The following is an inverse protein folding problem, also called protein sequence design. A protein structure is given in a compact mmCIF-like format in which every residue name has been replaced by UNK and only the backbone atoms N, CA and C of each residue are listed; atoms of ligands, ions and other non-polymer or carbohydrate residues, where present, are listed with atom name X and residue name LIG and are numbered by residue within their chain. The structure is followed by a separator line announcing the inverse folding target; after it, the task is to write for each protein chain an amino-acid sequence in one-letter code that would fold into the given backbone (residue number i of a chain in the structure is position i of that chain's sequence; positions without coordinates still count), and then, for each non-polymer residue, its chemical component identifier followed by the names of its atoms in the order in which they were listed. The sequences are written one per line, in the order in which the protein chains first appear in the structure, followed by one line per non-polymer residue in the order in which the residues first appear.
data_IF_992492482331
#
_entry.id   IF_992492482331
#
_cell.length_a   1.000
_cell.length_b   1.000
_cell.length_c   1.000
_cell.angle_alpha   90.00
_cell.angle_beta   90.00
_cell.angle_gamma   90.00
#
_symmetry.space_group_name_H-M   'P 1'
#
loop_
_entity.id
_entity.type
_entity.pdbx_description
1 polymer ?
#
# COMPACT_ATOMS: atom_id res chain seq x y z
N UNK A 1 -20.70 8.23 -1.41
CA UNK A 1 -21.42 7.34 -2.58
C UNK A 1 -21.54 7.89 -3.68
N UNK A 2 -20.78 8.25 -4.58
CA UNK A 2 -21.09 8.35 -6.21
C UNK A 2 -19.57 7.54 -5.87
N UNK A 3 -18.50 7.83 -5.23
CA UNK A 3 -17.36 7.02 -5.53
C UNK A 3 -17.14 5.41 -5.77
N UNK A 4 -18.09 4.89 -4.54
CA UNK A 4 -18.40 3.59 -4.19
C UNK A 4 -18.89 3.06 -6.04
N UNK A 5 -20.54 3.77 -6.35
CA UNK A 5 -20.93 3.77 -7.51
C UNK A 5 -19.84 3.49 -9.11
N UNK A 6 -19.10 4.66 -9.09
CA UNK A 6 -18.19 4.56 -10.20
C UNK A 6 -17.32 3.52 -9.59
N UNK A 7 -16.73 3.24 -8.74
CA UNK A 7 -15.68 2.13 -8.38
C UNK A 7 -16.39 0.87 -8.91
N UNK A 8 -18.03 0.36 -8.18
CA UNK A 8 -18.28 -0.50 -9.01
C UNK A 8 -17.85 -0.82 -10.81
N UNK A 9 -18.35 0.49 -11.62
CA UNK A 9 -18.73 0.51 -12.67
C UNK A 9 -17.13 0.07 -13.17
N UNK A 10 -16.34 0.75 -12.63
CA UNK A 10 -14.72 0.71 -12.74
C UNK A 10 -14.31 -0.64 -12.63
N UNK A 11 -14.42 -1.25 -11.92
CA UNK A 11 -14.20 -3.23 -11.86
C UNK A 11 -14.48 -3.64 -13.50
N UNK A 12 -15.20 -3.29 -14.54
CA UNK A 12 -15.13 -3.82 -15.38
C UNK A 12 -14.43 -3.44 -16.45
N UNK A 13 -13.34 -2.57 -16.24
CA UNK A 13 -12.53 -1.89 -17.40
C UNK A 13 -11.38 -2.80 -16.77
N UNK A 14 -11.46 -3.33 -15.88
CA UNK A 14 -9.58 -3.98 -15.01
C UNK A 14 -10.28 -5.93 -16.18
N UNK A 15 -9.59 -5.54 -17.50
CA UNK A 15 -9.50 -6.86 -18.14
C UNK A 15 -8.03 -6.54 -18.94
N UNK A 16 -7.34 -7.48 -18.72
CA UNK A 16 -6.29 -7.95 -19.29
C UNK A 16 -6.65 -8.65 -20.98
N UNK A 17 -5.94 -7.67 -21.71
CA UNK A 17 -6.38 -7.79 -23.54
C UNK A 17 -5.44 -8.82 -24.08
N UNK A 18 -4.43 -9.27 -23.75
CA UNK A 18 -3.84 -10.84 -24.37
C UNK A 18 -2.80 -11.02 -22.66
N UNK A 19 -2.51 -12.21 -23.02
CA UNK A 19 -1.91 -12.80 -22.04
C UNK A 19 0.02 -12.18 -21.74
N UNK A 20 -0.06 -11.44 -22.72
CA UNK A 20 1.58 -10.48 -22.84
C UNK A 20 1.36 -9.48 -21.94
N UNK A 21 -0.23 -8.90 -21.85
CA UNK A 21 0.04 -7.59 -21.05
C UNK A 21 0.53 -7.48 -19.39
N UNK A 22 1.02 -6.60 -19.10
CA UNK A 22 0.98 -6.79 -17.20
C UNK A 22 -0.19 -6.28 -16.83
N UNK A 23 -0.61 -7.48 -15.34
CA UNK A 23 -2.03 -6.76 -14.97
C UNK A 23 -1.94 -5.71 -13.92
N UNK A 24 -0.57 -5.16 -14.16
CA UNK A 24 -0.59 -3.87 -13.50
C UNK A 24 -1.59 -2.92 -14.78
N UNK A 25 -1.56 -3.02 -15.65
CA UNK A 25 -2.13 -1.93 -16.95
C UNK A 25 -3.54 -2.17 -16.85
N UNK A 26 -3.98 -3.45 -16.52
CA UNK A 26 -5.18 -3.46 -16.50
C UNK A 26 -6.12 -3.10 -15.01
N UNK A 27 -5.35 -2.99 -13.54
CA UNK A 27 -5.63 -2.56 -12.71
C UNK A 27 -5.58 -1.26 -12.65
N UNK A 28 -4.48 -0.61 -13.58
CA UNK A 28 -4.70 1.06 -13.72
C UNK A 28 -5.62 1.64 -14.48
N UNK A 29 -6.80 0.95 -15.47
CA UNK A 29 -7.38 1.22 -16.49
C UNK A 29 -9.18 1.34 -15.02
N UNK A 30 -8.50 0.43 -14.48
CA UNK A 30 -9.57 0.36 -13.22
C UNK A 30 -9.52 1.83 -12.66
N UNK A 31 -8.31 2.11 -12.00
CA UNK A 31 -8.61 3.46 -11.18
C UNK A 31 -8.45 4.41 -11.70
N UNK A 32 -7.80 4.74 -13.50
CA UNK A 32 -8.24 5.84 -13.82
C UNK A 32 -9.36 6.03 -14.55
N UNK A 33 -10.46 4.95 -14.86
CA UNK A 33 -11.96 5.24 -15.04
C UNK A 33 -12.95 5.71 -13.84
N UNK A 34 -11.93 4.85 -12.79
CA UNK A 34 -12.77 5.54 -11.32
C UNK A 34 -12.86 6.99 -11.43
N UNK A 35 -11.44 7.52 -11.40
CA UNK A 35 -10.99 8.48 -11.26
C UNK A 35 -11.53 9.45 -12.20
N UNK A 36 -11.59 9.52 -13.67
CA UNK A 36 -12.89 10.10 -14.90
C UNK A 36 -14.17 10.22 -14.38
N UNK A 37 -14.38 8.87 -14.16
CA UNK A 37 -16.24 8.72 -13.62
C UNK A 37 -16.31 9.72 -12.48
N UNK A 38 -15.46 9.34 -11.68
CA UNK A 38 -16.03 10.49 -10.09
C UNK A 38 -15.29 12.09 -10.20
N UNK A 39 -14.38 12.38 -11.60
CA UNK A 39 -14.47 14.06 -11.76
C UNK A 39 -15.73 14.45 -12.34
N UNK A 40 -16.47 13.23 -13.80
CA UNK A 40 -17.40 14.34 -14.21
C UNK A 40 -18.93 13.88 -13.25
N UNK A 41 -19.21 12.62 -12.44
CA UNK A 41 -20.26 12.62 -11.39
C UNK A 41 -20.29 13.89 -10.75
N UNK A 42 -18.88 14.30 -9.81
CA UNK A 42 -18.91 15.81 -8.59
C UNK A 42 -19.11 16.56 -9.99
N UNK A 43 -18.59 16.65 -10.66
CA UNK A 43 -19.52 18.03 -11.40
C UNK A 43 -21.00 18.06 -11.48
N UNK A 44 -21.35 17.23 -11.53
CA UNK A 44 -23.11 16.87 -12.31
C UNK A 44 -23.51 17.39 -10.77
N UNK A 45 -23.05 16.81 -9.62
CA UNK A 45 -23.66 16.58 -8.19
C UNK A 45 -23.07 18.00 -7.59
N UNK A 46 -21.57 18.99 -8.01
CA UNK A 46 -22.07 19.69 -7.20
C UNK A 46 -22.71 21.40 -8.31
N UNK A 47 -22.88 20.95 -9.46
CA UNK A 47 -23.68 22.05 -10.15
C UNK A 47 -25.02 21.72 -9.76
N UNK A 48 -25.56 20.23 -9.54
CA UNK A 48 -26.99 20.34 -8.93
C UNK A 48 -27.24 21.08 -7.13
N UNK A 49 -26.26 21.04 -6.67
CA UNK A 49 -26.43 20.89 -5.11
C UNK A 49 -26.22 22.64 -5.02
N UNK A 50 -25.11 23.49 -5.24
CA UNK A 50 -24.42 24.50 -5.04
C UNK A 50 -25.21 25.56 -6.77
N UNK A 51 -25.49 24.93 -7.67
CA UNK A 51 -25.76 25.72 -8.93
C UNK A 51 -24.76 26.98 -8.99
N UNK A 52 -25.50 27.81 -9.32
CA UNK A 52 -24.86 29.28 -9.09
C UNK A 52 -24.85 29.99 -7.79
N UNK A 53 -24.47 29.43 -6.84
CA UNK A 53 -24.45 29.80 -5.37
C UNK A 53 -23.25 30.36 -5.13
N UNK A 54 -22.48 31.69 -4.85
CA UNK A 54 -21.32 31.65 -3.96
C UNK A 54 -20.82 32.02 -2.81
N UNK A 55 -20.22 31.56 -2.20
CA UNK A 55 -19.73 32.02 -0.79
C UNK A 55 -18.20 32.19 -0.23
N UNK A 56 -18.33 33.05 0.52
CA UNK A 56 -16.96 33.22 1.04
C UNK A 56 -15.94 32.08 2.03
N UNK A 57 -14.89 31.56 1.78
CA UNK A 57 -14.19 31.03 2.06
C UNK A 57 -12.79 31.33 2.71
N UNK A 58 -12.26 31.51 3.64
CA UNK A 58 -11.01 31.89 4.08
C UNK A 58 -10.74 33.19 2.88
N UNK A 59 -11.53 34.51 2.63
CA UNK A 59 -11.19 35.07 1.96
C UNK A 59 -11.05 35.47 0.35
N UNK A 60 -11.72 34.11 -0.27
CA UNK A 60 -12.01 33.48 -1.55
C UNK A 60 -13.27 33.62 -1.62
N UNK A 61 -13.88 34.06 -2.79
CA UNK A 61 -15.25 33.99 -3.42
C UNK A 61 -15.26 32.35 -3.78
N UNK A 62 -15.65 31.36 -3.49
CA UNK A 62 -15.90 29.92 -3.99
C UNK A 62 -17.42 29.89 -4.21
N UNK A 63 -17.29 29.42 -5.75
CA UNK A 63 -18.51 28.94 -6.82
C UNK A 63 -18.21 27.61 -7.07
N UNK A 64 -19.22 26.62 -7.84
CA UNK A 64 -19.32 25.66 -8.09
C UNK A 64 -18.57 24.88 -8.95
N UNK A 65 -17.69 25.57 -9.75
CA UNK A 65 -16.24 25.81 -10.41
C UNK A 65 -15.15 25.58 -9.81
N UNK A 66 -14.85 26.65 -8.54
CA UNK A 66 -14.04 26.52 -7.51
C UNK A 66 -14.04 25.30 -7.22
N UNK A 67 -14.87 25.00 -6.78
CA UNK A 67 -14.75 23.06 -5.73
C UNK A 67 -15.05 21.83 -6.42
N UNK A 68 -15.16 22.04 -8.00
CA UNK A 68 -15.04 21.07 -8.43
C UNK A 68 -13.50 20.91 -9.37
N UNK A 69 -12.36 22.58 -9.54
CA UNK A 69 -11.24 22.55 -9.27
C UNK A 69 -10.08 21.96 -8.04
N UNK A 70 -11.46 21.90 -7.24
CA UNK A 70 -10.62 21.16 -6.17
C UNK A 70 -10.81 20.05 -6.12
N UNK A 71 -11.72 19.33 -6.19
CA UNK A 71 -11.63 17.85 -6.25
C UNK A 71 -10.78 17.59 -7.63
N UNK A 72 -10.57 17.91 -8.81
CA UNK A 72 -9.52 17.87 -9.49
C UNK A 72 -7.96 17.95 -9.16
N UNK A 73 -7.90 18.72 -8.48
CA UNK A 73 -6.53 18.74 -7.58
C UNK A 73 -6.70 17.31 -6.66
N UNK A 74 -7.22 17.26 -6.20
CA UNK A 74 -6.99 15.76 -4.98
C UNK A 74 -6.81 14.67 -5.88
N UNK A 75 -8.22 14.66 -6.65
CA UNK A 75 -7.91 13.61 -7.88
C UNK A 75 -6.16 13.22 -8.73
N UNK A 76 -5.78 14.40 -8.77
CA UNK A 76 -4.60 14.59 -9.43
C UNK A 76 -3.54 14.30 -8.73
N UNK A 77 -3.76 14.93 -7.13
CA UNK A 77 -2.75 14.52 -6.02
C UNK A 77 -2.36 12.94 -5.96
N UNK A 78 -3.94 12.24 -5.59
CA UNK A 78 -3.63 10.97 -5.53
C UNK A 78 -3.23 10.14 -6.61
N UNK A 79 -3.71 10.83 -7.86
CA UNK A 79 -2.40 9.73 -9.05
C UNK A 79 -1.31 10.15 -8.93
N UNK A 80 -0.92 11.12 -8.47
CA UNK A 80 0.40 11.47 -8.78
C UNK A 80 1.06 10.53 -8.04
N UNK A 81 0.83 10.33 -6.50
CA UNK A 81 1.63 9.95 -5.30
C UNK A 81 1.33 8.78 -5.97
N UNK A 82 0.52 8.16 -6.33
CA UNK A 82 0.28 6.19 -7.01
C UNK A 82 1.34 6.37 -7.88
N UNK A 83 1.24 7.09 -8.96
CA UNK A 83 2.12 6.94 -9.72
C UNK A 83 3.60 6.77 -9.73
N UNK A 84 4.28 7.87 -8.62
CA UNK A 84 5.85 8.25 -8.09
C UNK A 84 5.71 6.77 -7.42
N UNK A 85 4.95 6.07 -6.16
CA UNK A 85 5.05 5.05 -5.38
C UNK A 85 5.32 3.77 -6.49
N UNK A 86 4.59 3.75 -7.30
CA UNK A 86 4.69 2.51 -8.26
C UNK A 86 6.09 2.72 -8.75
N UNK A 87 6.65 3.97 -9.36
CA UNK A 87 8.20 3.77 -9.82
C UNK A 87 8.91 3.45 -8.88
N UNK A 88 8.63 4.01 -7.52
CA UNK A 88 9.54 3.27 -6.30
C UNK A 88 9.68 1.74 -5.73
N UNK A 89 8.25 1.19 -5.45
CA UNK A 89 8.38 0.02 -4.97
C UNK A 89 8.17 -1.14 -7.01
N UNK A 90 7.65 -0.86 -7.75
CA UNK A 90 7.93 -2.19 -9.07
C UNK A 90 9.07 -2.36 -9.39
N UNK A 91 9.40 -3.61 -9.58
CA UNK A 91 10.59 -4.64 -10.05
C UNK A 91 11.18 -3.69 -11.72
N UNK A 92 9.92 -2.93 -12.19
CA UNK A 92 10.68 -2.84 -13.32
C UNK A 92 11.51 -1.78 -13.44
N UNK A 93 11.52 -0.98 -12.28
CA UNK A 93 12.20 0.46 -12.18
C UNK A 93 13.71 -0.02 -11.56
N UNK A 94 14.67 0.83 -11.86
CA UNK A 94 15.72 0.63 -11.70
C UNK A 94 16.06 0.97 -9.53
N UNK A 95 15.74 1.34 -8.76
CA UNK A 95 15.05 1.66 -7.55
C UNK A 95 14.99 0.36 -7.25
N UNK A 96 14.09 -0.56 -7.56
CA UNK A 96 14.09 -2.10 -6.82
C UNK A 96 14.77 -2.84 -7.37
N UNK A 97 15.40 -3.05 -8.53
CA UNK A 97 16.51 -3.29 -9.43
C UNK A 97 17.91 -3.53 -8.31
N UNK A 98 18.46 -2.24 -7.93
CA UNK A 98 19.29 -2.20 -7.67
C UNK A 98 19.43 -2.22 -6.32
N UNK A 99 18.15 -1.95 -5.47
CA UNK A 99 17.89 -2.79 -4.05
C UNK A 99 18.06 -4.28 -4.30
N UNK A 100 17.62 -4.72 -5.46
CA UNK A 100 17.96 -6.42 -5.29
C UNK A 100 19.00 -6.85 -5.69
N UNK A 101 20.29 -6.22 -6.16
CA UNK A 101 21.44 -6.09 -6.45
C UNK A 101 22.14 -6.17 -5.05
N UNK A 102 22.06 -5.56 -4.19
CA UNK A 102 22.66 -5.08 -2.77
C UNK A 102 22.24 -6.46 -2.08
N UNK A 103 21.12 -7.01 -2.43
CA UNK A 103 21.19 -8.67 -1.52
C UNK A 103 22.42 -9.42 -1.86
N UNK A 104 23.11 -9.10 -2.62
CA UNK A 104 24.46 -10.09 -3.30
C UNK A 104 25.35 -9.82 -2.55
N UNK A 105 25.16 -8.33 -1.44
CA UNK A 105 26.38 -7.77 -0.75
C UNK A 105 26.07 -8.15 0.56
N UNK A 106 25.06 -8.72 0.89
CA UNK A 106 24.74 -9.36 2.11
C UNK A 106 23.40 -8.55 3.07
N UNK A 107 23.00 -9.27 3.74
CA UNK A 107 21.83 -8.40 4.82
C UNK A 107 21.84 -6.70 5.19
N UNK A 108 22.97 -6.79 5.70
CA UNK A 108 23.41 -5.36 6.37
C UNK A 108 23.16 -4.34 5.07
N UNK A 109 23.35 -4.72 4.06
CA UNK A 109 23.77 -3.72 2.72
C UNK A 109 22.49 -3.89 1.96
N UNK A 110 21.26 -4.66 2.26
CA UNK A 110 20.12 -4.92 2.10
C UNK A 110 19.12 -3.70 2.70
N UNK A 111 19.34 -3.58 4.05
CA UNK A 111 18.28 -3.53 4.94
C UNK A 111 18.91 -1.81 4.88
N UNK A 112 20.00 -1.62 4.93
CA UNK A 112 20.46 0.03 5.20
C UNK A 112 19.92 0.65 3.33
N UNK A 113 19.96 -0.15 2.32
CA UNK A 113 19.47 0.29 1.09
C UNK A 113 18.02 0.36 1.23
N UNK A 114 16.95 -0.45 2.19
CA UNK A 114 15.92 -0.73 1.96
C UNK A 114 15.22 0.64 2.87
N UNK A 115 16.11 1.00 3.78
CA UNK A 115 15.66 2.24 4.74
C UNK A 115 15.71 3.56 4.24
N UNK A 116 17.10 3.83 3.19
CA UNK A 116 17.69 4.69 2.60
C UNK A 116 16.52 5.15 1.82
N UNK A 117 16.00 3.53 0.78
CA UNK A 117 14.83 4.24 -0.45
C UNK A 117 13.97 4.68 0.64
N UNK A 118 13.02 4.10 1.18
CA UNK A 118 12.22 4.27 1.84
C UNK A 118 11.88 5.87 2.41
N UNK A 119 12.98 5.92 3.30
CA UNK A 119 12.88 7.79 3.72
C UNK A 119 13.25 8.55 2.49
N UNK A 120 14.10 8.61 1.18
CA UNK A 120 13.70 9.02 0.26
C UNK A 120 12.45 9.00 0.11
N UNK A 121 11.79 7.97 -0.34
CA UNK A 121 10.30 8.32 -1.07
C UNK A 121 9.34 8.90 -0.57
N UNK A 122 9.52 9.15 0.85
CA UNK A 122 8.57 10.42 1.40
C UNK A 122 8.75 11.70 1.22
N UNK A 123 9.82 12.14 0.55
CA UNK A 123 9.99 13.72 0.00
C UNK A 123 9.24 14.11 -0.73
N UNK A 124 8.74 13.23 -1.80
CA UNK A 124 8.21 14.22 -3.25
C UNK A 124 6.41 14.00 -2.62
N UNK A 125 5.77 12.47 -2.28
CA UNK A 125 4.76 12.63 -1.64
C UNK A 125 4.03 13.85 -1.13
N UNK A 126 5.20 14.58 0.04
CA UNK A 126 5.10 15.85 1.08
C UNK A 126 4.71 16.80 0.03
N UNK A 127 5.62 16.96 -0.84
CA UNK A 127 5.82 18.22 -2.04
C UNK A 127 4.57 18.48 -2.63
N UNK A 128 4.19 16.66 -3.33
CA UNK A 128 2.57 16.71 -4.11
C UNK A 128 1.44 17.64 -3.21
N UNK A 129 1.42 16.91 -2.16
CA UNK A 129 0.27 17.27 -1.03
C UNK A 129 0.43 18.84 -0.90
N UNK A 130 1.33 19.47 -0.25
CA UNK A 130 1.62 21.09 -0.31
C UNK A 130 0.86 21.64 -1.29
N UNK A 131 1.73 21.41 -2.75
CA UNK A 131 1.13 22.01 -3.17
C UNK A 131 -0.37 21.80 -4.03
N UNK A 132 -0.48 20.38 -4.22
CA UNK A 132 -2.66 19.89 -3.67
C UNK A 132 -3.13 21.09 -2.64
N UNK A 133 -2.39 21.11 -1.40
CA UNK A 133 -3.54 21.83 -0.63
C UNK A 133 -3.75 23.13 -0.93
N UNK A 134 -2.30 24.01 -1.36
CA UNK A 134 -2.03 25.54 -1.80
C UNK A 134 -3.27 25.90 -2.99
N UNK A 135 -3.29 24.67 -4.26
CA UNK A 135 -4.10 24.71 -5.26
C UNK A 135 -5.10 24.68 -4.84
N UNK A 136 -5.86 23.81 -3.93
CA UNK A 136 -7.30 23.76 -3.50
C UNK A 136 -7.27 25.04 -2.54
N UNK A 137 -6.72 25.55 -1.97
CA UNK A 137 -7.52 26.58 -1.30
C UNK A 137 -7.22 27.91 -2.22
N UNK A 138 -6.57 28.22 -3.54
CA UNK A 138 -6.67 28.91 -4.52
C UNK A 138 -8.22 28.41 -4.95
N UNK A 139 -8.42 27.62 -5.43
CA UNK A 139 -9.85 27.12 -5.95
C UNK A 139 -11.19 27.43 -4.99
N UNK A 140 -10.94 27.09 -3.96
CA UNK A 140 -11.97 26.94 -2.63
C UNK A 140 -11.74 27.50 -1.32
N UNK A 141 -10.96 27.96 -1.42
CA UNK A 141 -10.40 29.17 -0.42
C UNK A 141 -10.02 27.59 1.47
N UNK A 142 -10.60 28.01 2.40
CA UNK A 142 -10.56 27.13 3.33
C UNK A 142 -11.25 25.53 3.19
N UNK A 143 -12.26 25.93 2.40
CA UNK A 143 -13.38 24.76 1.91
C UNK A 143 -12.60 23.64 0.89
N UNK A 144 -11.82 24.79 -0.20
CA UNK A 144 -11.31 24.01 -0.98
C UNK A 144 -10.48 22.88 -0.88
N UNK A 145 -9.85 22.68 0.22
CA UNK A 145 -8.55 21.80 1.29
C UNK A 145 -9.58 20.41 1.13
N UNK A 146 -11.21 20.38 2.14
CA UNK A 146 -11.42 19.12 2.35
C UNK A 146 -11.82 18.95 1.45
N UNK A 147 -12.00 19.47 0.30
CA UNK A 147 -13.21 18.48 -1.29
C UNK A 147 -11.94 18.45 -1.76
N UNK A 148 -10.62 18.93 -1.79
CA UNK A 148 -9.79 18.37 -2.36
C UNK A 148 -9.63 16.61 -1.98
N UNK A 149 -9.59 16.78 -0.56
CA UNK A 149 -9.41 15.46 -0.19
C UNK A 149 -10.62 14.36 -0.49
N UNK A 150 -11.64 15.00 -0.63
CA UNK A 150 -12.87 14.31 -0.66
C UNK A 150 -12.87 13.89 -2.12
N UNK A 151 -12.01 14.55 -3.03
CA UNK A 151 -11.32 14.27 -4.65
C UNK A 151 -10.72 13.16 -4.36
N UNK A 152 -9.54 13.26 -3.84
CA UNK A 152 -8.27 12.43 -3.51
C UNK A 152 -9.00 10.61 -3.02
N UNK A 153 -10.36 11.18 -2.09
CA UNK A 153 -10.61 9.45 -1.66
C UNK A 153 -12.06 8.78 -2.92
N UNK A 154 -12.30 9.66 -3.51
CA UNK A 154 -13.27 9.25 -4.82
C UNK A 154 -13.32 8.58 -5.04
N UNK A 155 -11.73 8.05 -5.26
CA UNK A 155 -11.31 6.40 -5.90
C UNK A 155 -10.93 5.25 -4.86
N UNK A 156 -11.23 5.67 -3.54
CA UNK A 156 -10.59 4.74 -2.22
C UNK A 156 -11.28 3.11 -2.67
N UNK A 157 -12.24 2.89 -2.81
CA UNK A 157 -13.14 1.56 -3.11
C UNK A 157 -12.39 1.21 -4.10
N UNK A 158 -11.85 2.14 -5.40
CA UNK A 158 -11.15 0.74 -6.29
C UNK A 158 -9.68 1.01 -5.51
N UNK A 159 -8.84 1.66 -5.39
CA UNK A 159 -8.12 1.41 -4.64
C UNK A 159 -7.74 0.61 -3.44
N UNK A 160 -8.54 0.26 -2.43
CA UNK A 160 -8.61 -1.00 -1.34
C UNK A 160 -9.08 -2.21 -2.37
N UNK A 161 -10.13 -2.36 -3.61
CA UNK A 161 -10.52 -3.64 -4.28
C UNK A 161 -8.63 -3.74 -4.93
N UNK A 162 -8.13 -3.17 -5.41
CA UNK A 162 -6.93 -3.26 -5.92
C UNK A 162 -5.77 -3.60 -5.19
N UNK A 163 -5.58 -3.33 -3.37
CA UNK A 163 -4.82 -3.37 -2.28
C UNK A 163 -5.19 -4.85 -1.89
N UNK A 164 -6.89 -5.34 -1.79
CA UNK A 164 -7.16 -6.40 -1.63
C UNK A 164 -6.83 -7.86 -2.37
N UNK A 165 -6.70 -7.29 -3.64
CA UNK A 165 -5.98 -8.58 -4.57
C UNK A 165 -4.63 -9.06 -4.16
N UNK A 166 -3.80 -8.09 -3.51
CA UNK A 166 -2.13 -8.34 -3.08
C UNK A 166 -2.17 -9.54 -2.61
N UNK A 167 -3.36 -9.42 -1.19
CA UNK A 167 -3.14 -10.62 -0.43
C UNK A 167 -3.67 -12.28 -1.10
N UNK A 168 -4.66 -12.34 -2.31
CA UNK A 168 -5.22 -12.84 -2.72
C UNK A 168 -4.23 -13.84 -3.87
N UNK A 169 -3.10 -12.82 -4.77
CA UNK A 169 -2.14 -13.43 -5.53
C UNK A 169 -0.94 -13.83 -4.42
N UNK A 170 -0.58 -13.89 -3.82
CA UNK A 170 0.23 -14.27 -2.53
C UNK A 170 0.09 -15.68 -2.11
N UNK A 171 -1.17 -15.25 -1.22
CA UNK A 171 -1.92 -16.62 -0.75
C UNK A 171 -2.08 -18.09 -2.40
N UNK A 172 -2.44 -17.41 -3.32
CA UNK A 172 -2.47 -18.29 -4.50
C UNK A 172 -1.00 -18.80 -5.21
N UNK A 173 0.37 -17.96 -5.41
CA UNK A 173 1.51 -18.22 -5.52
C UNK A 173 1.92 -19.36 -4.11
N UNK A 174 1.94 -18.96 -2.89
CA UNK A 174 1.76 -20.27 -1.98
C UNK A 174 0.96 -21.66 -1.90
N UNK A 175 -0.42 -21.70 -2.18
CA UNK A 175 -0.91 -22.82 -2.58
C UNK A 175 -0.07 -23.07 -3.55
N UNK A 176 0.20 -22.65 -5.09
CA UNK A 176 0.79 -23.23 -6.09
C UNK A 176 2.17 -23.99 -5.88
N UNK A 177 2.85 -23.25 -4.97
CA UNK A 177 4.07 -24.33 -4.27
C UNK A 177 4.22 -25.09 -3.47
N UNK A 178 3.17 -25.10 -1.75
CA UNK A 178 2.93 -26.48 -1.51
C UNK A 178 2.15 -27.48 -1.93
N UNK A 179 1.43 -27.01 -3.02
CA UNK A 179 1.06 -28.14 -4.14
C UNK A 179 2.10 -29.14 -4.98
N UNK A 180 3.13 -28.50 -5.18
CA UNK A 180 3.78 -28.67 -5.95
C UNK A 180 3.30 -28.66 -7.60
N UNK A 181 2.21 -27.66 -7.79
CA UNK A 181 2.17 -27.47 -9.33
C UNK A 181 3.06 -27.06 -10.06
N UNK A 182 2.88 -27.52 -11.15
CA UNK A 182 4.36 -27.39 -12.70
C UNK A 182 4.71 -25.49 -12.58
N UNK A 183 5.45 -26.10 -13.25
CA UNK A 183 6.77 -24.23 -13.53
C UNK A 183 5.88 -23.49 -14.18
N UNK A 184 4.87 -23.53 -14.77
CA UNK A 184 4.14 -22.95 -15.68
C UNK A 184 2.82 -22.09 -14.95
N UNK A 185 2.40 -22.82 -14.19
CA UNK A 185 1.47 -22.40 -12.78
C UNK A 185 2.18 -21.60 -12.08
N UNK A 186 3.42 -21.79 -11.57
CA UNK A 186 3.99 -21.06 -10.90
C UNK A 186 4.65 -19.43 -11.02
N UNK A 187 4.68 -19.78 -12.71
CA UNK A 187 5.01 -18.32 -13.69
C UNK A 187 3.74 -17.90 -13.53
N UNK A 188 3.17 -18.00 -13.43
CA UNK A 188 2.15 -17.05 -13.73
C UNK A 188 1.40 -16.89 -11.93
N UNK A 189 1.39 -17.34 -10.97
CA UNK A 189 1.31 -16.72 -10.01
C UNK A 189 2.26 -15.83 -9.37
N UNK A 190 3.55 -16.10 -9.70
CA UNK A 190 4.70 -14.96 -9.47
C UNK A 190 4.60 -14.20 -10.19
N UNK A 191 4.16 -13.85 -11.25
CA UNK A 191 3.71 -12.37 -11.94
C UNK A 191 2.39 -11.92 -11.51
N UNK A 192 1.73 -12.80 -10.94
CA UNK A 192 0.71 -12.00 -10.20
C UNK A 192 0.58 -11.03 -8.38
N UNK A 193 1.39 -12.10 -8.01
CA UNK A 193 2.13 -12.00 -6.85
C UNK A 193 3.28 -10.47 -6.99
N UNK A 194 3.98 -10.44 -7.74
CA UNK A 194 4.76 -9.00 -8.06
C UNK A 194 3.66 -7.75 -8.26
N UNK A 195 3.14 -7.72 -8.97
CA UNK A 195 2.14 -6.90 -9.03
C UNK A 195 1.39 -6.79 -7.80
N UNK A 196 0.68 -7.43 -6.85
CA UNK A 196 0.34 -7.71 -5.31
C UNK A 196 0.46 -6.96 -4.99
N UNK A 197 2.01 -7.27 -5.01
CA UNK A 197 3.40 -6.25 -3.89
C UNK A 197 3.31 -4.68 -3.96
N UNK A 198 3.33 -4.65 -5.79
CA UNK A 198 3.35 -3.27 -5.84
C UNK A 198 2.16 -2.18 -6.07
N UNK A 199 1.38 -3.04 -6.20
CA UNK A 199 -0.47 -2.55 -5.83
C UNK A 199 -0.24 -2.20 -4.42
N UNK A 200 -0.13 -3.39 -3.49
CA UNK A 200 -0.26 -2.43 -1.84
C UNK A 200 0.87 -1.43 -1.63
N UNK A 201 1.97 -1.16 -1.88
CA UNK A 201 2.48 -0.14 -1.43
C UNK A 201 1.52 1.30 -2.09
N UNK A 202 1.55 0.86 -3.25
CA UNK A 202 0.78 2.37 -4.15
C UNK A 202 -0.44 2.49 -2.92
N UNK A 203 -1.55 1.27 -2.69
CA UNK A 203 -2.77 2.01 -1.26
C UNK A 203 -1.91 2.32 -0.49
N UNK A 204 -0.97 1.63 0.37
CA UNK A 204 -0.50 2.84 1.14
C UNK A 204 0.25 4.38 0.77
N UNK A 205 0.66 4.59 0.20
CA UNK A 205 1.55 6.07 -0.78
C UNK A 205 -0.07 6.83 -0.60
N UNK A 206 -1.42 6.10 -1.18
CA UNK A 206 -2.65 7.10 -1.34
C UNK A 206 -3.13 7.06 0.19
N UNK A 207 -3.31 5.95 0.62
CA UNK A 207 -3.90 6.11 2.00
C UNK A 207 -3.19 7.15 3.67
N UNK A 208 -1.91 7.20 3.17
CA UNK A 208 -0.95 7.88 3.75
C UNK A 208 -1.38 9.40 3.26
N UNK A 209 -0.94 9.47 2.03
CA UNK A 209 -1.67 11.20 1.72
C UNK A 209 -2.70 11.77 1.98
N UNK A 210 -4.39 10.81 1.48
CA UNK A 210 -5.42 10.99 1.94
C UNK A 210 -5.56 11.40 3.40
N UNK A 211 -4.86 10.53 4.30
CA UNK A 211 -4.42 10.72 6.22
C UNK A 211 -3.95 12.09 6.24
N UNK A 212 -2.90 12.83 5.91
CA UNK A 212 -2.49 13.58 5.91
C UNK A 212 -3.18 15.43 5.74
N UNK A 213 -4.07 15.06 4.41
CA UNK A 213 -5.38 16.29 4.09
C UNK A 213 -6.02 16.14 5.15
N UNK A 214 -6.38 14.80 5.66
CA UNK A 214 -7.88 14.73 6.53
C UNK A 214 -7.23 15.54 7.77
N UNK A 215 -5.91 15.23 8.51
CA UNK A 215 -5.18 16.01 9.83
C UNK A 215 -5.08 17.23 9.25
N UNK A 216 -4.98 18.25 7.99
CA UNK A 216 -5.17 19.27 7.65
C UNK A 216 -6.41 19.68 8.13
N UNK A 217 -7.34 18.93 7.70
CA UNK A 217 -8.99 19.71 7.52
C UNK A 217 -9.32 19.85 9.17
N UNK A 218 -8.93 18.54 9.75
CA UNK A 218 -9.65 18.58 11.14
C UNK A 218 -8.63 19.30 11.83
N UNK A 219 -7.62 20.10 11.95
CA UNK A 219 -6.80 21.14 12.49
C UNK A 219 -7.87 22.28 12.12
N UNK A 220 -8.11 22.40 10.94
CA UNK A 220 -8.76 23.95 10.16
C UNK A 220 -10.41 23.63 10.67
N UNK A 221 -11.00 23.23 10.63
CA UNK A 221 -12.57 22.69 11.26
C UNK A 221 -11.73 22.85 12.95
N UNK A 222 -11.54 22.74 13.46
CA UNK A 222 -11.45 22.59 15.01
C UNK A 222 -10.82 24.20 15.46
N UNK A 223 -9.68 24.78 14.73
CA UNK A 223 -9.14 26.57 14.64
C UNK A 223 -10.53 26.89 14.89
N UNK A 224 -11.47 26.92 13.53
CA UNK A 224 -12.51 27.66 12.97
C UNK A 224 -13.83 27.72 13.66
N UNK A 225 -13.97 26.67 14.83
CA UNK A 225 -14.99 26.05 15.32
C UNK A 225 -14.54 26.72 17.25
N UNK A 226 -13.28 26.78 17.63
CA UNK A 226 -13.45 27.40 18.36
C UNK A 226 -12.75 28.98 18.46
N UNK A 227 -12.59 29.50 17.53
CA UNK A 227 -12.30 31.26 17.20
C UNK A 227 -10.68 31.26 17.17
N UNK A 228 -9.59 29.99 17.31
CA UNK A 228 -8.89 29.82 17.78
C UNK A 228 -7.62 30.35 16.52
N UNK A 229 -6.62 31.57 17.30
CA UNK A 229 -5.62 32.16 16.28
C UNK A 229 -4.68 30.98 16.30
N UNK A 230 -4.20 30.26 15.19
CA UNK A 230 -3.34 29.06 14.99
C UNK A 230 -1.68 29.56 15.13
N UNK A 231 -1.23 30.42 15.99
CA UNK A 231 -0.14 31.14 15.96
C UNK A 231 0.82 30.04 15.98
N UNK A 232 1.97 29.61 14.65
CA UNK A 232 3.29 28.75 15.10
C UNK A 232 4.09 29.18 16.20
N UNK A 233 4.28 30.26 16.51
CA UNK A 233 4.81 31.64 17.17
C UNK A 233 4.49 30.83 18.81
N UNK A 234 3.23 30.12 19.19
CA UNK A 234 2.71 29.83 20.24
C UNK A 234 3.86 29.07 20.72
N UNK A 235 4.14 28.91 21.97
CA UNK A 235 5.14 27.96 23.15
C UNK A 235 4.28 26.58 22.63
N UNK A 236 2.49 26.72 23.43
CA UNK A 236 1.78 25.52 23.14
C UNK A 236 2.06 24.74 21.71
N UNK A 237 2.12 25.54 20.82
CA UNK A 237 1.63 25.01 19.35
C UNK A 237 3.47 24.29 18.70
N UNK A 238 4.35 24.99 19.44
CA UNK A 238 5.60 24.50 19.12
C UNK A 238 5.92 23.07 19.87
N UNK A 239 5.49 23.10 21.51
CA UNK A 239 5.25 21.95 21.77
C UNK A 239 4.76 21.14 21.67
N UNK A 240 3.25 21.36 21.26
CA UNK A 240 2.45 19.97 20.42
C UNK A 240 3.46 19.55 18.91
N UNK A 241 3.97 20.49 18.07
CA UNK A 241 4.77 20.23 17.17
C UNK A 241 5.78 19.15 17.45
N UNK A 242 6.68 19.62 18.80
CA UNK A 242 7.76 19.03 18.66
C UNK A 242 7.47 16.56 18.89
N UNK A 243 6.46 17.26 20.33
CA UNK A 243 6.13 15.92 20.28
C UNK A 243 5.17 15.28 19.01
N UNK A 244 4.70 15.87 18.18
CA UNK A 244 3.77 15.19 17.25
C UNK A 244 5.02 14.81 16.09
N UNK A 245 6.44 15.50 15.68
CA UNK A 245 7.11 15.10 14.96
C UNK A 245 7.88 13.75 16.08
N UNK A 246 7.40 13.68 17.40
CA UNK A 246 8.48 12.33 17.80
C UNK A 246 8.09 11.07 18.30
N UNK A 247 6.58 11.88 18.23
CA UNK A 247 5.79 10.12 18.23
C UNK A 247 5.90 9.35 16.57
N UNK A 248 5.66 9.81 15.26
CA UNK A 248 6.30 8.85 14.77
C UNK A 248 7.41 8.02 14.29
N UNK A 249 8.50 8.81 15.03
CA UNK A 249 9.96 7.67 14.93
C UNK A 249 10.14 6.87 16.52
N UNK A 250 9.04 7.40 17.54
CA UNK A 250 8.76 6.24 18.87
C UNK A 250 7.57 5.12 18.18
N UNK A 251 6.70 5.16 17.20
CA UNK A 251 5.65 4.29 16.78
C UNK A 251 6.90 2.97 15.72
N UNK A 252 7.55 4.07 15.22
CA UNK A 252 8.34 3.18 14.27
C UNK A 252 9.42 2.16 14.67
N UNK A 253 9.79 3.15 16.12
CA UNK A 253 10.68 2.08 16.96
C UNK A 253 10.45 0.83 17.16
N UNK A 254 8.86 0.69 17.79
CA UNK A 254 7.79 0.01 18.38
C UNK A 254 7.40 -0.94 17.38
N UNK A 255 7.26 -0.57 16.46
CA UNK A 255 6.70 -1.04 15.22
C UNK A 255 7.75 -2.77 14.94
N UNK A 256 9.02 -1.71 14.39
CA UNK A 256 10.90 -2.52 13.79
C UNK A 256 10.74 -3.40 15.39
N UNK A 257 10.78 -2.71 16.14
CA UNK A 257 11.37 -3.94 17.35
C UNK A 257 10.37 -5.07 17.63
N UNK A 258 8.85 -4.74 17.55
CA UNK A 258 7.93 -5.90 17.26
C UNK A 258 8.10 -6.87 16.61
N UNK A 259 8.43 -6.47 15.15
CA UNK A 259 8.75 -7.31 14.35
C UNK A 259 9.57 -8.48 14.43
N UNK A 260 10.96 -7.47 14.72
CA UNK A 260 11.90 -7.98 14.76
C UNK A 260 12.16 -9.52 16.08
N UNK A 261 11.49 -9.20 17.43
CA UNK A 261 10.27 -9.88 18.00
C UNK A 261 10.10 -11.21 17.66
N UNK A 262 8.99 -11.09 16.83
CA UNK A 262 8.19 -11.72 15.97
C UNK A 262 8.69 -13.05 15.26
N UNK A 263 9.86 -12.31 14.46
CA UNK A 263 10.62 -12.44 13.42
C UNK A 263 11.67 -14.06 14.42
N UNK A 264 12.46 -13.44 15.52
CA UNK A 264 12.79 -14.21 16.22
C UNK A 264 12.27 -15.76 17.21
N UNK A 265 10.81 -15.38 17.12
CA UNK A 265 10.08 -16.11 17.85
C UNK A 265 9.85 -17.05 16.68
N UNK A 266 9.18 -16.73 15.39
CA UNK A 266 9.01 -17.31 14.50
C UNK A 266 9.86 -18.38 14.06
N UNK A 267 11.50 -18.09 13.95
CA UNK A 267 12.67 -18.67 13.19
C UNK A 267 12.98 -20.05 14.23
N UNK A 268 12.77 -19.27 15.87
CA UNK A 268 12.94 -20.70 16.86
C UNK A 268 11.84 -21.64 16.71
N UNK A 269 10.52 -21.33 16.39
CA UNK A 269 9.51 -21.84 16.63
C UNK A 269 9.74 -23.08 15.00
N UNK A 270 9.94 -22.46 14.14
CA UNK A 270 10.44 -23.51 12.94
C UNK A 270 11.67 -24.17 13.05
N UNK A 271 12.52 -23.93 13.82
CA UNK A 271 13.99 -24.73 13.89
C UNK A 271 13.54 -25.80 14.71
N UNK A 272 13.01 -25.79 15.51
CA UNK A 272 12.45 -26.61 16.83
C UNK A 272 12.00 -27.74 15.63
N UNK A 273 11.04 -27.23 14.89
CA UNK A 273 9.96 -28.71 14.62
C UNK A 273 10.91 -29.12 13.65
N UNK A 274 12.40 -28.61 13.15
CA UNK A 274 13.12 -29.41 12.82
C UNK A 274 14.53 -30.28 13.53
N UNK A 275 14.48 -30.11 14.50
CA UNK A 275 14.88 -30.81 15.81
C UNK A 275 14.35 -31.42 16.56
N UNK A 276 13.10 -31.24 16.98
CA UNK A 276 12.15 -31.90 17.75
C UNK A 276 12.13 -33.45 17.12
N UNK A 277 12.07 -34.58 17.77
CA UNK A 277 12.08 -35.86 17.09
C UNK A 277 10.97 -36.25 16.75
N UNK A 278 10.24 -36.12 15.29
CA UNK A 278 9.13 -36.52 14.80
C UNK A 278 9.32 -36.35 13.34
N UNK A 279 7.96 -36.43 12.85
CA UNK A 279 8.07 -36.82 11.17
C UNK A 279 8.73 -35.11 10.40
N UNK A 280 8.52 -34.49 10.86
CA UNK A 280 9.23 -33.03 10.24
C UNK A 280 10.68 -33.35 10.32
N UNK A 281 11.08 -33.57 11.29
CA UNK A 281 12.72 -33.95 11.10
C UNK A 281 13.08 -35.31 10.38
N UNK A 282 12.31 -36.04 10.58
CA UNK A 282 12.19 -37.44 9.36
C UNK A 282 12.37 -37.39 7.78
N UNK A 283 11.62 -35.93 7.60
CA UNK A 283 11.45 -35.46 6.35
C UNK A 283 12.47 -34.79 6.49
N UNK A 284 12.79 -34.06 6.83
CA UNK A 284 14.24 -33.42 6.63
C UNK A 284 15.48 -34.23 6.19
N UNK A 285 16.00 -34.62 7.11
CA UNK A 285 16.61 -35.51 6.77
C UNK A 285 17.01 -36.70 5.62
N UNK A 286 15.29 -37.10 5.08
CA UNK A 286 15.37 -37.69 4.23
C UNK A 286 15.67 -37.05 3.16
N UNK A 287 15.39 -35.70 2.72
CA UNK A 287 15.50 -34.88 1.79
C UNK A 287 16.90 -34.31 1.77
N UNK A 288 17.42 -34.09 2.83
CA UNK A 288 19.22 -33.46 2.88
C UNK A 288 19.59 -34.99 2.55
N UNK A 289 19.58 -35.78 2.76
CA UNK A 289 20.43 -37.49 2.40
C UNK A 289 19.85 -37.49 0.88
N UNK A 290 18.81 -37.34 0.54
CA UNK A 290 18.93 -37.25 -1.18
C UNK A 290 19.93 -36.35 -1.94
N UNK A 291 19.23 -35.15 -1.51
CA UNK A 291 20.50 -33.74 -1.47
C UNK A 291 21.87 -34.04 -1.65
N UNK A 292 22.67 -34.63 -0.25
CA UNK A 292 24.00 -35.02 -0.64
C UNK A 292 24.31 -35.63 -1.72
N UNK A 293 23.69 -36.86 -1.76
CA UNK A 293 23.37 -38.03 -2.86
C UNK A 293 23.56 -37.89 -3.78
N UNK A 294 22.91 -36.48 -4.24
CA UNK A 294 22.35 -35.59 -5.64
C UNK A 294 21.76 -36.74 -6.79
N UNK A 295 20.85 -37.37 -5.73
CA UNK A 295 19.37 -38.14 -6.49
C UNK A 295 18.65 -37.45 -6.06
N UNK A 296 17.30 -37.88 -6.91
CA UNK A 296 16.06 -37.94 -6.49
C UNK A 296 15.51 -38.53 -5.25
N UNK A 297 14.50 -37.91 -4.57
CA UNK A 297 13.98 -38.90 -3.21
C UNK A 297 13.44 -40.36 -3.71
N UNK A 298 13.74 -41.17 -2.90
CA UNK A 298 13.27 -43.25 -3.42
C UNK A 298 11.97 -43.11 -3.10
N UNK A 299 10.79 -43.53 -3.68
CA UNK A 299 9.46 -43.73 -3.41
C UNK A 299 9.16 -43.80 -1.93
N UNK A 300 10.33 -44.53 -0.60
CA UNK A 300 10.10 -44.42 0.42
C UNK A 300 10.78 -43.29 1.04
N UNK A 301 11.50 -42.63 0.65
CA UNK A 301 11.68 -41.16 1.53
C UNK A 301 10.59 -40.21 0.80
N UNK A 302 10.23 -40.25 -0.19
CA UNK A 302 8.71 -39.72 -0.47
C UNK A 302 7.41 -39.71 0.55
N UNK A 303 7.17 -40.71 0.69
CA UNK A 303 6.27 -40.91 1.90
C UNK A 303 6.74 -40.50 3.38
N UNK A 304 7.53 -40.25 3.72
CA UNK A 304 8.10 -39.66 5.14
C UNK A 304 7.95 -38.47 4.76
N UNK A 305 9.00 -37.96 3.21
CA UNK A 305 8.77 -36.28 3.36
C UNK A 305 7.21 -35.96 3.24
N UNK A 306 6.58 -36.53 2.55
CA UNK A 306 4.92 -36.59 3.02
C UNK A 306 4.00 -36.46 4.16
N UNK A 307 4.84 -37.51 5.34
CA UNK A 307 4.05 -37.19 6.23
C UNK A 307 4.57 -36.40 7.01
N UNK A 308 6.07 -36.10 6.60
CA UNK A 308 6.47 -34.47 7.46
C UNK A 308 5.92 -33.31 7.32
N UNK A 309 5.62 -33.24 5.74
CA UNK A 309 4.65 -31.99 5.25
C UNK A 309 3.57 -31.98 5.65
N UNK A 310 2.88 -32.69 6.34
CA UNK A 310 1.50 -33.14 6.96
C UNK A 310 1.15 -32.55 8.45
N UNK A 311 2.82 -33.02 8.84
CA UNK A 311 2.59 -32.68 10.47
C UNK A 311 3.05 -31.26 11.28
N UNK A 312 3.72 -31.25 10.18
CA UNK A 312 3.97 -29.37 10.50
C UNK A 312 3.28 -28.73 10.83
N UNK A 313 3.43 -27.67 12.25
CA UNK A 313 2.33 -27.62 12.58
C UNK A 313 2.57 -25.42 12.04
N UNK A 314 1.44 -25.32 11.02
CA UNK A 314 1.15 -24.27 10.53
C UNK A 314 0.76 -23.46 10.95
N UNK A 315 -0.25 -23.81 12.10
CA UNK A 315 -1.44 -23.65 12.54
C UNK A 315 -0.42 -22.35 14.16
N UNK A 316 0.44 -23.21 14.56
CA UNK A 316 1.47 -22.15 15.53
C UNK A 316 2.24 -20.96 15.22
N UNK A 317 2.82 -21.71 13.76
CA UNK A 317 3.30 -20.37 13.31
C UNK A 317 2.40 -19.19 12.90
N UNK A 318 1.36 -19.21 12.25
CA UNK A 318 -0.04 -18.75 11.93
C UNK A 318 -0.01 -17.69 13.66
N UNK A 319 0.12 -18.32 14.38
CA UNK A 319 -0.12 -17.57 15.61
C UNK A 319 0.81 -16.91 15.86
N UNK A 320 1.94 -17.19 15.82
CA UNK A 320 3.17 -15.99 16.03
C UNK A 320 3.23 -14.82 15.07
N UNK A 321 2.96 -15.56 14.14
CA UNK A 321 2.61 -13.78 13.24
C UNK A 321 1.78 -12.80 13.43
N UNK A 322 0.90 -13.31 14.17
CA UNK A 322 -0.87 -12.51 14.23
C UNK A 322 -0.61 -11.76 15.46
#
# INVERSE_FOLDING_TARGET
AVGMLVSVIATYFVKVKNEKESPQIALNRGVYSAAIGFALLSLVLIKYVIGDMTFVSGGIEVGSWGLWLAILVGIGAGAAIGHYTEMKCSAKYQDVQDLAKSATDGPASLFTKMLALGMATAFVPALILAAATIAAYQFGGLYGIPIAAVGMLGTLNMQLAIDAYGPISDNAGGIAEMAGLGENVREKTDKLDAVGNTTAAIGKGFAIGSAALTAVIMLVNYAGKMQMDVSLLSPWACAGLLVGASVTFKFSALAIDSVGTAGAQMKDFIVKQFEDDGPVKDAFEALNKAKAEKRDPTPEELVIIEAGKRAADYKGAIAIST
#
